data_IF_648154015442
#
_entry.id   IF_648154015442
#
_cell.length_a   1.000
_cell.length_b   1.000
_cell.length_c   1.000
_cell.angle_alpha   90.00
_cell.angle_beta   90.00
_cell.angle_gamma   90.00
#
_symmetry.space_group_name_H-M   'P 1'
#
loop_
_entity.id
_entity.type
_entity.pdbx_description
1 polymer ?
#
# COMPACT_ATOMS: atom_id res chain seq x y z
N UNK A 1 10.19 62.59 28.24
CA UNK A 1 10.26 62.15 27.01
C UNK A 1 11.84 61.58 26.89
N UNK A 2 13.18 62.04 27.40
CA UNK A 2 13.84 61.06 26.34
C UNK A 2 14.34 59.98 27.05
N UNK A 3 13.55 59.77 28.70
CA UNK A 3 14.57 58.67 29.24
C UNK A 3 13.52 57.73 28.85
N UNK A 4 12.08 58.08 28.67
CA UNK A 4 10.87 56.64 27.85
C UNK A 4 11.21 56.03 26.46
N UNK A 5 12.18 56.94 25.62
CA UNK A 5 12.51 56.65 24.48
C UNK A 5 13.78 55.78 24.91
N UNK A 6 14.76 55.95 25.79
CA UNK A 6 15.99 55.22 25.91
C UNK A 6 15.71 53.99 26.67
N UNK A 7 14.79 54.25 27.62
CA UNK A 7 14.45 52.53 27.86
C UNK A 7 13.67 51.44 26.92
N UNK A 8 13.07 52.19 25.92
CA UNK A 8 12.20 51.06 24.84
C UNK A 8 13.43 51.23 23.96
N UNK A 9 14.72 51.77 23.53
CA UNK A 9 15.82 50.91 22.85
C UNK A 9 16.40 49.90 23.43
N UNK A 10 16.48 50.07 24.67
CA UNK A 10 17.46 49.21 25.76
C UNK A 10 16.51 47.78 25.53
N UNK A 11 15.08 47.93 25.91
CA UNK A 11 13.80 47.15 25.98
C UNK A 11 14.28 46.01 24.30
N UNK A 12 13.93 47.11 23.43
CA UNK A 12 14.18 46.01 22.11
C UNK A 12 15.79 45.50 21.57
N UNK A 13 16.80 46.05 22.25
CA UNK A 13 17.99 45.26 21.97
C UNK A 13 17.73 44.29 22.45
N UNK A 14 17.91 43.96 23.74
CA UNK A 14 17.55 42.88 24.88
C UNK A 14 16.73 41.90 23.90
N UNK A 15 15.55 42.09 23.54
CA UNK A 15 14.64 41.58 22.50
C UNK A 15 15.36 41.14 21.39
N UNK A 16 15.93 41.44 20.84
CA UNK A 16 16.54 41.06 19.19
C UNK A 16 18.32 40.40 19.55
N UNK A 17 18.73 40.34 20.62
CA UNK A 17 19.29 39.63 21.69
C UNK A 17 18.93 38.27 21.52
N UNK A 18 17.99 37.95 22.38
CA UNK A 18 17.26 37.05 23.05
C UNK A 18 16.81 36.02 21.63
N UNK A 19 16.13 36.56 20.65
CA UNK A 19 15.44 36.30 19.26
C UNK A 19 16.75 35.88 18.24
N UNK A 20 17.97 36.44 18.06
CA UNK A 20 18.96 35.82 17.93
C UNK A 20 20.06 34.31 18.33
N UNK A 21 19.78 34.44 19.80
CA UNK A 21 20.26 33.25 20.46
C UNK A 21 19.57 32.07 20.40
N UNK A 22 18.23 32.54 20.59
CA UNK A 22 17.03 31.51 20.22
C UNK A 22 16.79 31.08 18.31
N UNK A 23 17.50 31.57 17.60
CA UNK A 23 17.26 31.62 16.33
C UNK A 23 18.81 30.66 16.48
N UNK A 24 20.09 30.77 16.54
CA UNK A 24 21.19 30.77 16.91
C UNK A 24 21.23 29.26 17.66
N UNK A 25 20.14 28.66 18.60
CA UNK A 25 19.87 27.33 19.57
C UNK A 25 19.28 26.47 18.31
N UNK A 26 18.35 27.40 18.00
CA UNK A 26 17.37 26.48 17.04
C UNK A 26 18.02 25.47 15.67
N UNK A 27 19.06 26.56 14.80
CA UNK A 27 19.62 26.54 14.18
C UNK A 27 21.31 25.22 14.73
N UNK A 28 21.98 25.64 15.19
CA UNK A 28 22.34 24.37 16.09
C UNK A 28 21.62 22.85 16.64
N UNK A 29 20.70 23.42 16.91
CA UNK A 29 19.67 21.83 16.78
C UNK A 29 19.49 21.44 15.65
N UNK A 30 19.31 22.01 14.96
CA UNK A 30 19.25 21.73 13.44
C UNK A 30 20.45 20.66 12.82
N UNK A 31 21.47 21.50 12.68
CA UNK A 31 22.87 21.34 12.66
C UNK A 31 23.37 20.00 13.27
N UNK A 32 23.18 19.72 14.56
CA UNK A 32 23.25 18.91 14.98
C UNK A 32 22.33 17.51 15.34
N UNK A 33 21.50 17.86 14.59
CA UNK A 33 20.29 16.15 13.92
C UNK A 33 21.81 15.13 12.62
N UNK A 34 22.99 14.49 14.08
CA UNK A 34 23.77 13.92 13.21
C UNK A 34 23.39 12.05 13.09
N UNK A 35 23.56 11.51 12.46
CA UNK A 35 23.23 9.90 12.37
C UNK A 35 22.63 9.33 13.58
N UNK A 36 22.64 9.81 14.69
CA UNK A 36 22.20 9.34 16.00
C UNK A 36 20.37 9.42 15.96
N UNK A 37 19.82 11.17 15.58
CA UNK A 37 18.73 11.26 15.57
C UNK A 37 17.89 10.71 14.75
N UNK A 38 18.98 10.78 13.46
CA UNK A 38 17.66 9.67 11.64
C UNK A 38 17.88 8.06 12.69
N UNK A 39 19.05 7.67 13.29
CA UNK A 39 18.51 6.43 13.10
C UNK A 39 17.38 6.32 14.20
N UNK A 40 17.59 7.06 15.83
CA UNK A 40 16.39 7.07 16.56
C UNK A 40 15.18 7.61 16.34
N UNK A 41 14.58 8.25 15.38
CA UNK A 41 13.73 9.05 15.20
C UNK A 41 13.26 8.53 13.79
N UNK A 42 13.68 8.41 13.11
CA UNK A 42 13.69 7.93 11.32
C UNK A 42 13.89 6.12 11.45
N UNK A 43 14.85 5.54 11.02
CA UNK A 43 15.38 4.20 10.98
C UNK A 43 14.55 3.41 11.89
N UNK A 44 15.10 3.61 13.33
CA UNK A 44 14.02 2.72 14.18
C UNK A 44 12.52 2.62 13.95
N UNK A 45 11.96 3.28 14.07
CA UNK A 45 10.51 3.57 14.06
C UNK A 45 10.08 2.90 13.16
N UNK A 46 10.71 3.46 11.96
CA UNK A 46 10.18 3.20 10.24
C UNK A 46 10.47 1.22 10.24
N UNK A 47 11.57 1.06 10.87
CA UNK A 47 11.75 -0.57 10.80
C UNK A 47 10.94 -1.47 11.12
N UNK A 48 10.49 -0.87 12.82
CA UNK A 48 9.47 -1.37 13.32
C UNK A 48 8.25 -1.34 12.86
N UNK A 49 7.75 -0.28 12.12
CA UNK A 49 6.66 0.04 11.54
C UNK A 49 6.72 -0.93 9.85
N UNK A 50 7.79 -1.14 9.41
CA UNK A 50 7.50 -1.82 8.24
C UNK A 50 7.15 -3.40 8.69
N UNK A 51 8.40 -3.81 9.69
CA UNK A 51 8.25 -5.15 10.16
C UNK A 51 6.82 -5.78 10.63
N UNK A 52 6.37 -5.09 11.31
CA UNK A 52 5.13 -5.17 11.60
C UNK A 52 4.05 -6.00 10.90
N UNK A 53 3.82 -4.99 9.57
CA UNK A 53 2.94 -5.18 8.21
C UNK A 53 3.18 -6.35 8.13
N UNK A 54 4.91 -6.57 7.60
CA UNK A 54 5.48 -6.96 6.17
C UNK A 54 5.40 -8.61 6.80
N UNK A 55 5.84 -8.80 8.38
CA UNK A 55 5.92 -10.33 8.93
C UNK A 55 4.61 -11.00 8.63
N UNK A 56 2.99 -10.60 8.86
CA UNK A 56 1.89 -11.54 9.05
C UNK A 56 1.78 -11.70 7.89
N UNK A 57 2.09 -10.56 6.61
CA UNK A 57 2.27 -10.39 5.27
C UNK A 57 2.85 -12.10 4.30
N UNK A 58 4.27 -11.83 5.05
CA UNK A 58 4.79 -13.17 4.58
C UNK A 58 4.13 -14.33 5.06
N UNK A 59 4.34 -14.54 6.42
CA UNK A 59 3.98 -15.62 6.86
C UNK A 59 2.36 -16.25 6.56
N UNK A 60 1.34 -15.37 6.49
CA UNK A 60 0.02 -15.88 5.08
C UNK A 60 0.27 -16.34 4.21
N UNK A 61 1.31 -15.62 3.54
CA UNK A 61 1.52 -16.42 2.32
C UNK A 61 2.36 -17.51 2.05
N UNK A 62 2.95 -17.74 3.00
CA UNK A 62 3.90 -18.80 3.01
C UNK A 62 2.64 -19.60 3.75
N UNK A 63 1.92 -19.87 4.36
CA UNK A 63 0.85 -20.53 5.08
C UNK A 63 -0.28 -21.01 3.66
N UNK A 64 -0.36 -20.02 2.84
CA UNK A 64 -1.77 -19.85 1.95
C UNK A 64 -0.44 -21.43 0.51
N UNK A 65 0.35 -20.90 0.87
CA UNK A 65 1.12 -21.45 -0.32
C UNK A 65 1.49 -23.54 0.07
N UNK A 66 1.96 -23.46 1.54
CA UNK A 66 1.78 -24.77 1.99
C UNK A 66 0.06 -25.32 1.71
N UNK A 67 -0.53 -24.64 1.81
CA UNK A 67 -2.26 -25.53 1.89
C UNK A 67 -2.87 -25.43 0.11
N UNK A 68 -2.27 -24.77 -0.91
CA UNK A 68 -2.88 -24.93 -2.11
C UNK A 68 -1.53 -26.39 -2.52
N UNK A 69 -0.57 -26.18 -2.14
CA UNK A 69 0.54 -27.86 -2.37
C UNK A 69 -0.72 -28.73 -1.97
N UNK A 70 -1.22 -28.96 -0.27
CA UNK A 70 -2.12 -29.86 0.29
C UNK A 70 -3.34 -30.00 -0.38
N UNK A 71 -3.74 -28.62 -0.88
CA UNK A 71 -5.01 -28.98 -1.44
C UNK A 71 -4.66 -29.89 -3.16
N UNK A 72 -3.70 -28.99 -4.12
CA UNK A 72 -3.12 -29.35 -5.12
C UNK A 72 -3.06 -31.17 -5.42
N UNK A 73 -2.41 -31.52 -3.77
CA UNK A 73 -1.80 -33.06 -3.62
C UNK A 73 -3.37 -34.15 -3.34
N UNK A 74 -4.08 -33.67 -2.41
CA UNK A 74 -5.13 -34.47 -1.96
C UNK A 74 -6.30 -33.54 -2.67
N UNK A 75 -6.73 -32.91 -3.02
CA UNK A 75 -8.00 -32.52 -3.47
C UNK A 75 -7.90 -31.98 -4.56
N UNK A 76 -7.45 -32.54 -5.99
CA UNK A 76 -6.66 -32.03 -6.91
C UNK A 76 -7.99 -31.31 -8.39
N UNK A 77 -8.87 -31.57 -7.42
CA UNK A 77 -10.44 -31.19 -8.72
C UNK A 77 -10.98 -30.17 -7.53
N UNK A 78 -11.00 -29.48 -6.41
CA UNK A 78 -11.85 -28.91 -6.19
C UNK A 78 -11.34 -27.53 -5.67
N UNK A 79 -10.98 -26.36 -7.10
CA UNK A 79 -10.02 -25.54 -6.72
C UNK A 79 -10.68 -24.36 -5.97
N UNK A 80 -12.48 -24.56 -5.87
CA UNK A 80 -13.21 -23.76 -4.96
C UNK A 80 -12.40 -22.86 -3.56
N UNK A 81 -11.80 -24.57 -2.99
CA UNK A 81 -11.35 -24.27 -1.67
C UNK A 81 -10.09 -23.44 -2.13
N UNK A 82 -9.40 -23.49 -2.87
CA UNK A 82 -8.10 -22.46 -3.30
C UNK A 82 -8.43 -21.11 -2.94
N UNK A 83 -9.94 -20.93 -3.62
CA UNK A 83 -10.35 -19.29 -3.60
C UNK A 83 -10.99 -18.94 -2.42
N UNK A 84 -11.29 -20.14 -1.87
CA UNK A 84 -11.84 -19.47 -0.41
C UNK A 84 -10.52 -19.44 0.77
N UNK A 85 -10.02 -20.29 0.53
CA UNK A 85 -8.49 -20.29 1.60
C UNK A 85 -7.75 -18.56 0.87
N UNK A 86 -8.07 -18.25 0.06
CA UNK A 86 -7.45 -17.10 -0.55
C UNK A 86 -8.17 -16.17 0.12
N UNK A 87 -9.31 -15.87 -0.12
CA UNK A 87 -10.37 -14.93 0.66
C UNK A 87 -10.66 -14.86 2.02
N UNK A 88 -10.55 -15.82 2.82
CA UNK A 88 -9.78 -16.47 4.27
C UNK A 88 -8.90 -15.39 4.18
N UNK A 89 -7.76 -15.57 4.03
CA UNK A 89 -6.15 -15.65 4.45
C UNK A 89 -6.38 -13.91 4.53
N UNK A 90 -6.54 -13.42 3.07
CA UNK A 90 -6.47 -12.01 2.62
C UNK A 90 -7.50 -11.03 3.51
N UNK A 91 -8.52 -11.57 3.69
CA UNK A 91 -10.05 -11.02 4.73
C UNK A 91 -8.81 -10.96 5.98
N UNK A 92 -8.32 -12.10 6.73
CA UNK A 92 -7.35 -11.80 7.44
C UNK A 92 -6.73 -10.63 7.75
N UNK A 93 -5.76 -10.72 6.78
CA UNK A 93 -4.86 -9.80 6.63
C UNK A 93 -5.21 -8.21 6.69
N UNK A 94 -6.61 -7.77 5.91
CA UNK A 94 -7.26 -6.87 5.62
C UNK A 94 -7.40 -6.13 7.18
N UNK A 95 -8.14 -7.16 7.60
CA UNK A 95 -8.46 -6.77 8.83
C UNK A 95 -7.63 -6.65 10.05
N UNK A 96 -6.42 -7.38 10.02
CA UNK A 96 -5.03 -6.93 11.14
C UNK A 96 -4.15 -5.38 10.59
N UNK A 97 -4.41 -5.33 9.13
CA UNK A 97 -3.83 -4.49 8.60
C UNK A 97 -4.85 -3.11 8.93
N UNK A 98 -5.71 -3.07 8.84
CA UNK A 98 -6.86 -1.95 8.82
C UNK A 98 -7.53 -1.61 9.69
N UNK A 99 -7.36 -0.91 10.65
CA UNK A 99 -8.12 -0.77 12.21
C UNK A 99 -9.37 -0.25 11.84
N UNK A 100 -9.65 0.78 10.41
CA UNK A 100 -10.49 1.61 10.21
C UNK A 100 -10.63 1.69 8.71
N UNK A 101 -12.24 1.95 8.42
CA UNK A 101 -12.65 2.15 6.77
C UNK A 101 -12.75 0.70 6.51
N UNK A 102 -12.88 -0.10 6.87
CA UNK A 102 -13.47 -1.38 5.91
C UNK A 102 -14.70 -1.02 4.99
N UNK A 103 -16.05 -0.31 5.16
CA UNK A 103 -16.41 -0.45 4.59
C UNK A 103 -16.95 0.10 3.59
N UNK A 104 -15.55 1.04 3.48
CA UNK A 104 -15.02 1.51 1.93
C UNK A 104 -14.97 0.05 1.04
N UNK A 105 -14.07 -0.68 1.36
CA UNK A 105 -13.91 -1.87 1.03
C UNK A 105 -15.16 -2.63 1.04
N UNK A 106 -15.86 -3.31 1.79
CA UNK A 106 -16.54 -3.90 1.67
C UNK A 106 -17.62 -3.42 0.73
N UNK A 107 -18.12 -2.17 0.47
CA UNK A 107 -19.10 -1.47 -0.43
C UNK A 107 -18.76 -1.38 -1.61
N UNK A 108 -17.47 -1.00 -1.97
CA UNK A 108 -17.09 -1.39 -3.12
C UNK A 108 -16.88 -2.70 -3.96
N UNK A 109 -16.64 -3.95 -3.05
CA UNK A 109 -16.98 -5.21 -3.30
C UNK A 109 -17.68 -5.12 -3.89
N UNK A 110 -18.98 -5.30 -2.81
CA UNK A 110 -20.50 -5.45 -3.17
C UNK A 110 -21.05 -4.83 -4.64
N UNK A 111 -20.55 -3.45 -4.96
CA UNK A 111 -21.43 -2.46 -6.05
C UNK A 111 -20.01 -3.39 -7.17
N UNK A 112 -19.27 -3.65 -6.92
CA UNK A 112 -18.40 -4.32 -8.30
C UNK A 112 -19.07 -5.34 -8.92
N UNK A 113 -19.13 -6.46 -7.89
CA UNK A 113 -19.74 -7.59 -8.06
C UNK A 113 -20.72 -7.49 -8.42
N UNK A 114 -21.61 -7.01 -8.44
CA UNK A 114 -23.11 -6.47 -8.50
C UNK A 114 -23.04 -5.72 -9.95
N UNK A 115 -22.51 -4.83 -10.52
CA UNK A 115 -22.22 -4.15 -11.48
C UNK A 115 -21.41 -5.03 -12.73
N UNK A 116 -20.54 -6.03 -12.29
CA UNK A 116 -19.64 -6.97 -13.54
C UNK A 116 -20.82 -7.73 -13.76
N UNK A 117 -21.66 -8.44 -12.50
CA UNK A 117 -22.79 -9.33 -13.13
C UNK A 117 -23.66 -8.97 -13.79
N UNK A 118 -24.30 -7.69 -13.50
CA UNK A 118 -25.15 -6.84 -14.54
C UNK A 118 -24.48 -6.42 -15.76
N UNK A 119 -23.36 -6.52 -15.82
CA UNK A 119 -22.42 -6.35 -17.06
C UNK A 119 -23.03 -8.02 -17.81
N UNK A 120 -23.24 -9.00 -17.91
CA UNK A 120 -22.98 -10.52 -18.18
C UNK A 120 -24.50 -10.19 -18.86
N UNK A 121 -25.59 -9.79 -18.58
CA UNK A 121 -26.95 -9.23 -18.87
C UNK A 121 -26.89 -9.10 -20.53
N UNK A 122 -26.37 -7.87 -20.63
CA UNK A 122 -26.07 -6.60 -21.84
C UNK A 122 -24.45 -6.06 -22.62
N UNK A 123 -23.62 -7.36 -22.62
CA UNK A 123 -22.50 -6.73 -22.88
C UNK A 123 -22.26 -6.57 -24.49
N UNK A 124 -23.57 -7.12 -25.65
CA UNK A 124 -23.15 -6.63 -27.27
C UNK A 124 -23.54 -5.28 -27.39
N UNK A 125 -24.16 -4.45 -26.43
CA UNK A 125 -25.25 -2.99 -26.66
C UNK A 125 -24.50 -2.50 -25.80
N UNK A 126 -23.48 -2.24 -24.80
CA UNK A 126 -23.86 -1.33 -24.17
C UNK A 126 -21.69 -1.82 -23.23
N UNK A 127 -21.08 -1.08 -23.30
CA UNK A 127 -19.70 -0.96 -23.18
C UNK A 127 -19.34 -0.89 -21.47
N UNK A 128 -20.20 -1.48 -20.92
CA UNK A 128 -20.61 -1.75 -19.24
C UNK A 128 -19.08 -1.87 -18.56
N UNK A 129 -18.67 -2.77 -19.08
CA UNK A 129 -16.38 -2.49 -18.60
C UNK A 129 -15.96 -1.68 -18.62
N UNK A 130 -16.58 -0.37 -19.32
CA UNK A 130 -15.86 1.59 -19.36
C UNK A 130 -16.95 2.06 -18.27
N UNK A 131 -18.44 1.79 -17.96
CA UNK A 131 -19.08 2.40 -16.93
C UNK A 131 -18.19 1.89 -15.46
N UNK A 132 -18.02 0.36 -15.55
CA UNK A 132 -17.32 0.08 -14.06
C UNK A 132 -16.14 0.66 -14.10
N UNK A 133 -15.52 1.03 -14.82
CA UNK A 133 -13.81 1.65 -15.08
C UNK A 133 -13.86 3.29 -14.65
N UNK A 134 -15.03 3.93 -15.09
CA UNK A 134 -15.62 5.13 -14.44
C UNK A 134 -15.87 5.17 -13.31
N UNK A 135 -17.11 4.37 -12.97
CA UNK A 135 -17.55 4.20 -11.15
C UNK A 135 -16.55 4.17 -10.31
N UNK A 136 -15.97 2.75 -10.37
CA UNK A 136 -14.44 2.57 -9.56
C UNK A 136 -13.76 3.96 -9.47
N UNK A 137 -13.16 4.63 -10.52
CA UNK A 137 -12.52 5.46 -10.59
C UNK A 137 -12.84 7.05 -9.69
N UNK A 138 -14.54 7.68 -10.00
CA UNK A 138 -15.65 8.30 -9.32
C UNK A 138 -15.29 8.03 -7.78
N UNK A 139 -15.30 6.46 -7.64
CA UNK A 139 -15.52 5.77 -6.17
C UNK A 139 -14.34 6.37 -5.51
N UNK A 140 -12.98 6.18 -5.92
CA UNK A 140 -11.66 6.36 -5.68
C UNK A 140 -11.85 8.12 -5.36
N UNK A 141 -12.14 8.52 -5.79
CA UNK A 141 -12.32 10.30 -5.87
C UNK A 141 -12.91 10.89 -5.16
N UNK A 142 -14.36 10.09 -5.05
CA UNK A 142 -15.51 10.66 -4.23
C UNK A 142 -15.35 10.56 -2.68
N UNK A 143 -14.14 8.76 -2.82
CA UNK A 143 -13.59 8.78 -1.09
C UNK A 143 -12.36 9.51 -0.43
N UNK A 144 -11.88 10.03 -1.64
CA UNK A 144 -10.84 11.44 -1.37
C UNK A 144 -11.76 12.55 -0.39
N UNK A 145 -12.52 12.77 -1.35
CA UNK A 145 -12.88 14.41 -1.10
C UNK A 145 -13.81 14.17 0.47
N UNK A 146 -14.53 13.20 0.45
CA UNK A 146 -15.54 12.86 1.97
C UNK A 146 -15.25 12.08 2.58
N UNK A 147 -14.00 11.74 2.46
CA UNK A 147 -13.50 11.40 4.23
C UNK A 147 -12.71 12.56 5.08
N UNK A 148 -13.39 12.95 5.71
CA UNK A 148 -12.62 14.29 6.85
C UNK A 148 -11.50 13.53 7.38
N UNK A 149 -11.80 12.29 7.64
CA UNK A 149 -10.48 12.29 8.36
C UNK A 149 -9.64 11.49 7.84
N UNK A 150 -8.44 12.65 7.77
CA UNK A 150 -6.68 11.81 7.24
C UNK A 150 -6.24 10.72 7.38
N UNK A 151 -6.58 10.72 8.74
CA UNK A 151 -5.80 9.37 8.95
C UNK A 151 -6.26 8.20 8.09
N UNK A 152 -7.41 7.63 8.38
CA UNK A 152 -8.15 6.92 8.35
C UNK A 152 -8.08 6.74 6.19
N UNK A 153 -8.25 8.04 5.80
CA UNK A 153 -7.83 7.78 4.22
C UNK A 153 -6.77 7.39 3.48
N UNK A 154 -5.16 8.17 4.34
CA UNK A 154 -4.42 7.38 4.21
C UNK A 154 -4.06 6.20 4.35
N UNK A 155 -4.72 5.37 5.12
CA UNK A 155 -4.30 4.02 5.94
C UNK A 155 -5.33 2.93 4.65
N UNK A 156 -6.51 3.32 3.99
CA UNK A 156 -7.46 2.35 3.28
C UNK A 156 -7.07 2.66 1.77
N UNK A 157 -6.28 3.84 1.60
CA UNK A 157 -5.81 4.23 0.44
C UNK A 157 -5.65 3.53 -0.67
N UNK A 158 -3.92 2.88 -0.28
CA UNK A 158 -3.13 1.92 -1.11
C UNK A 158 -4.48 1.18 -1.22
N UNK A 159 -5.06 0.33 -0.48
CA UNK A 159 -5.79 -1.12 -0.03
C UNK A 159 -6.69 -0.93 -1.33
N UNK A 160 -7.74 0.36 -1.73
CA UNK A 160 -8.77 0.80 -2.20
C UNK A 160 -8.22 1.11 -3.52
N UNK A 161 -6.66 1.55 -4.09
CA UNK A 161 -6.10 1.60 -5.79
C UNK A 161 -6.06 0.16 -5.51
N UNK A 162 -5.36 -0.92 -5.33
CA UNK A 162 -5.36 -2.06 -5.54
C UNK A 162 -6.99 -2.52 -6.08
N UNK A 163 -7.81 -2.60 -5.33
CA UNK A 163 -9.14 -3.13 -5.74
C UNK A 163 -8.91 -2.69 -6.53
N UNK A 164 -9.52 -1.62 -6.93
CA UNK A 164 -10.19 -0.55 -8.27
C UNK A 164 -9.34 -1.32 -9.28
N UNK A 165 -8.02 -1.30 -9.38
CA UNK A 165 -7.27 -1.44 -10.37
C UNK A 165 -7.63 -3.36 -10.99
N UNK A 166 -7.93 -3.77 -9.73
CA UNK A 166 -7.99 -5.52 -10.08
C UNK A 166 -9.47 -5.48 -10.74
N UNK A 167 -10.29 -4.43 -9.80
CA UNK A 167 -11.68 -4.40 -10.58
C UNK A 167 -11.82 -4.25 -12.17
N UNK A 168 -11.17 -3.29 -12.62
CA UNK A 168 -11.04 -2.56 -13.59
C UNK A 168 -10.49 -3.97 -14.47
N UNK A 169 -9.47 -4.39 -14.34
CA UNK A 169 -9.02 -5.98 -14.73
C UNK A 169 -9.86 -6.75 -15.04
N UNK A 170 -10.47 -7.08 -14.17
CA UNK A 170 -11.64 -8.12 -14.18
C UNK A 170 -12.69 -7.80 -15.25
N UNK A 171 -13.23 -6.98 -14.98
CA UNK A 171 -14.37 -6.26 -15.62
C UNK A 171 -13.78 -6.15 -17.35
N UNK A 172 -12.70 -5.88 -17.66
CA UNK A 172 -12.33 -5.62 -19.29
C UNK A 172 -11.95 -7.00 -19.67
N UNK A 173 -11.22 -8.26 -18.74
CA UNK A 173 -10.65 -9.55 -18.36
C UNK A 173 -12.04 -10.61 -19.36
N UNK A 174 -13.05 -10.40 -18.21
CA UNK A 174 -14.54 -10.88 -18.30
C UNK A 174 -15.28 -10.25 -19.72
N UNK A 175 -14.81 -9.27 -20.12
CA UNK A 175 -15.48 -9.27 -21.60
C UNK A 175 -14.84 -9.39 -22.72
N UNK A 176 -13.29 -9.72 -23.02
CA UNK A 176 -12.53 -9.94 -23.75
C UNK A 176 -12.63 -11.25 -23.74
N UNK A 177 -12.79 -12.25 -22.51
CA UNK A 177 -12.67 -13.35 -22.77
C UNK A 177 -14.01 -13.82 -21.92
N UNK A 178 -14.81 -14.41 -22.79
CA UNK A 178 -15.98 -15.62 -22.75
C UNK A 178 -15.90 -16.40 -21.71
N UNK A 179 -14.29 -17.49 -21.69
CA UNK A 179 -14.02 -18.75 -20.98
C UNK A 179 -14.14 -17.47 -19.00
N UNK A 180 -13.14 -17.29 -19.01
CA UNK A 180 -13.16 -16.86 -18.32
C UNK A 180 -14.49 -16.12 -17.62
N UNK A 181 -15.87 -15.46 -18.24
CA UNK A 181 -16.79 -14.96 -17.07
C UNK A 181 -17.60 -16.70 -16.86
N UNK A 182 -17.22 -17.92 -17.68
CA UNK A 182 -17.92 -18.96 -17.77
C UNK A 182 -17.62 -19.44 -16.27
N UNK A 183 -15.92 -19.22 -15.94
CA UNK A 183 -15.64 -19.30 -14.33
C UNK A 183 -15.63 -18.45 -13.27
N UNK A 184 -16.38 -17.57 -13.56
CA UNK A 184 -16.79 -15.65 -12.94
C UNK A 184 -17.77 -16.70 -11.63
N UNK A 185 -17.33 -17.04 -10.57
CA UNK A 185 -18.35 -17.10 -9.43
C UNK A 185 -18.11 -16.14 -8.03
N UNK A 186 -18.91 -15.95 -7.24
CA UNK A 186 -18.73 -15.32 -5.94
C UNK A 186 -17.32 -15.49 -5.32
N UNK A 187 -17.11 -16.82 -5.16
CA UNK A 187 -15.89 -17.35 -4.07
C UNK A 187 -14.97 -17.15 -5.10
N UNK A 188 -14.57 -17.13 -6.20
CA UNK A 188 -13.65 -17.18 -7.58
C UNK A 188 -13.10 -14.77 -7.29
N UNK A 189 -14.07 -14.29 -7.26
CA UNK A 189 -14.31 -13.31 -7.68
C UNK A 189 -14.03 -13.00 -6.19
N UNK A 190 -14.21 -13.25 -4.59
CA UNK A 190 -14.04 -12.73 -3.22
C UNK A 190 -12.70 -13.23 -3.11
N UNK A 191 -12.05 -14.02 -3.87
CA UNK A 191 -10.38 -15.34 -3.73
C UNK A 191 -10.00 -14.64 -4.73
N UNK A 192 -9.98 -13.53 -5.18
CA UNK A 192 -8.94 -12.89 -6.13
C UNK A 192 -8.87 -11.29 -5.87
N UNK A 193 -10.01 -10.53 -5.53
CA UNK A 193 -10.21 -9.28 -4.78
C UNK A 193 -9.42 -9.69 -3.67
N UNK A 194 -9.39 -10.19 -2.83
CA UNK A 194 -8.99 -10.47 -1.12
C UNK A 194 -7.46 -11.09 -1.18
N UNK A 195 -6.88 -11.68 -2.38
CA UNK A 195 -5.99 -12.54 -2.57
C UNK A 195 -4.30 -12.20 -1.34
N UNK A 196 -4.15 -12.92 -0.64
CA UNK A 196 -2.72 -12.06 0.38
C UNK A 196 -1.96 -11.97 -0.57
N UNK A 197 -1.60 -12.04 -1.60
CA UNK A 197 -0.64 -11.77 -2.34
C UNK A 197 -0.32 -10.69 -2.88
N UNK A 198 -1.68 -10.21 -2.99
CA UNK A 198 -1.91 -8.49 -3.25
C UNK A 198 -3.20 -7.41 -3.00
N UNK A 199 -3.59 -7.83 -2.00
CA UNK A 199 -4.89 -7.52 -1.55
C UNK A 199 -4.62 -5.80 -0.76
N UNK A 200 -3.30 -6.23 -0.54
CA UNK A 200 -2.70 -4.47 0.64
C UNK A 200 -1.37 -3.85 0.10
N UNK A 201 -0.56 -4.83 -0.30
CA UNK A 201 0.48 -4.52 -0.84
C UNK A 201 0.99 -5.64 -2.24
N UNK A 202 1.51 -5.09 -3.36
CA UNK A 202 1.61 -6.09 -4.29
C UNK A 202 1.43 -5.74 -5.68
N UNK A 203 1.72 -5.94 -6.77
CA UNK A 203 1.71 -5.80 -7.96
C UNK A 203 -0.03 -6.07 -8.66
N UNK A 204 -0.68 -5.24 -9.24
CA UNK A 204 -2.08 -5.57 -9.66
C UNK A 204 -1.83 -7.04 -10.85
N UNK A 205 -2.33 -7.71 -10.69
CA UNK A 205 -2.33 -9.13 -11.68
C UNK A 205 -4.00 -9.29 -12.25
N UNK A 206 -3.81 -9.57 -13.93
CA UNK A 206 -4.97 -10.11 -14.10
C UNK A 206 -5.37 -11.18 -13.81
N UNK A 207 -7.01 -11.59 -13.84
CA UNK A 207 -8.23 -12.11 -13.76
C UNK A 207 -7.48 -13.79 -14.28
N UNK A 208 -6.69 -13.47 -15.51
CA UNK A 208 -6.48 -14.52 -15.63
C UNK A 208 -5.01 -15.62 -15.13
N UNK A 209 -4.18 -14.41 -15.03
CA UNK A 209 -2.77 -14.79 -14.12
C UNK A 209 -2.90 -15.25 -12.67
N UNK A 210 -4.29 -14.43 -12.18
CA UNK A 210 -4.86 -15.38 -10.59
C UNK A 210 -5.29 -16.44 -10.87
N UNK A 211 -6.13 -17.38 -11.93
CA UNK A 211 -6.94 -18.02 -12.60
C UNK A 211 -5.60 -19.52 -12.65
N UNK A 212 -4.67 -18.52 -13.35
CA UNK A 212 -3.18 -19.69 -14.17
C UNK A 212 -2.43 -20.00 -12.61
N UNK A 213 -2.58 -19.25 -11.46
CA UNK A 213 -1.65 -18.77 -10.55
C UNK A 213 -2.24 -20.49 -9.57
N UNK A 214 -3.42 -20.72 -9.34
CA UNK A 214 -4.51 -21.51 -8.62
C UNK A 214 -4.34 -22.82 -9.45
N UNK A 215 -4.37 -23.00 -10.87
CA UNK A 215 -4.74 -23.89 -11.31
C UNK A 215 -3.46 -24.64 -11.82
N UNK A 216 -2.31 -23.97 -12.16
CA UNK A 216 -1.17 -24.83 -12.62
C UNK A 216 -0.49 -24.79 -11.27
N UNK A 217 -0.67 -24.18 -10.32
CA UNK A 217 0.24 -24.53 -9.01
C UNK A 217 -0.02 -25.97 -8.79
N UNK A 218 0.91 -27.18 -9.47
CA UNK A 218 0.73 -28.50 -9.14
C UNK A 218 2.29 -28.65 -9.15
N UNK A 219 3.19 -27.94 -10.10
CA UNK A 219 4.55 -28.69 -10.31
C UNK A 219 5.62 -27.32 -9.96
N UNK A 220 5.29 -25.50 -9.53
CA UNK A 220 6.44 -25.35 -10.19
C UNK A 220 7.40 -24.98 -8.42
N UNK A 221 6.43 -24.60 -7.50
CA UNK A 221 7.44 -23.62 -6.56
C UNK A 221 7.95 -24.99 -5.75
N UNK A 222 9.25 -25.69 -5.40
CA UNK A 222 10.03 -26.76 -4.55
C UNK A 222 10.19 -25.28 -3.16
N UNK A 223 9.91 -26.04 -2.24
CA UNK A 223 10.46 -24.92 -0.79
C UNK A 223 11.72 -25.69 -0.43
N UNK A 224 12.39 -25.27 -1.61
CA UNK A 224 13.96 -25.25 -1.33
C UNK A 224 14.34 -23.79 -0.42
N UNK A 225 15.81 -24.52 0.14
CA UNK A 225 16.40 -23.05 1.00
C UNK A 225 16.79 -21.80 -0.15
N UNK A 226 16.99 -22.36 -1.24
CA UNK A 226 17.33 -21.49 -2.09
C UNK A 226 16.00 -20.18 -2.41
N UNK A 227 14.93 -20.85 -1.95
CA UNK A 227 13.77 -19.98 -2.53
C UNK A 227 13.25 -19.00 -0.93
N UNK A 228 13.70 -19.58 0.30
CA UNK A 228 13.43 -18.72 1.50
C UNK A 228 14.80 -17.67 1.53
N UNK A 229 16.27 -18.12 0.61
CA UNK A 229 16.77 -17.28 0.37
C UNK A 229 16.63 -15.78 -0.09
N UNK A 230 15.76 -16.30 -1.47
CA UNK A 230 15.32 -15.45 -2.38
C UNK A 230 14.39 -14.51 -1.63
N UNK A 231 13.28 -15.08 -0.81
CA UNK A 231 12.91 -14.22 -0.04
C UNK A 231 12.86 -13.49 0.86
N UNK A 232 14.56 -13.83 1.68
CA UNK A 232 15.06 -13.24 2.46
C UNK A 232 15.72 -12.29 1.82
N UNK A 233 16.30 -12.22 0.46
CA UNK A 233 17.02 -11.03 0.27
C UNK A 233 16.16 -10.05 -0.62
N UNK A 234 14.95 -10.55 -1.16
CA UNK A 234 13.67 -9.28 -1.78
C UNK A 234 13.57 -8.48 -0.48
N UNK A 235 13.07 -9.47 0.48
CA UNK A 235 12.06 -8.62 1.58
C UNK A 235 13.48 -7.78 2.12
N UNK A 236 14.90 -7.99 2.36
CA UNK A 236 15.83 -7.24 2.81
C UNK A 236 16.12 -5.90 1.39
N UNK A 237 15.90 -5.92 0.62
CA UNK A 237 15.93 -4.92 -0.20
C UNK A 237 14.78 -4.25 -0.65
N UNK A 238 13.76 -4.48 -0.03
CA UNK A 238 12.70 -3.93 0.33
C UNK A 238 12.28 -2.94 1.35
N UNK A 239 12.49 -3.52 2.48
CA UNK A 239 12.75 -3.21 3.57
C UNK A 239 14.12 -1.49 3.64
N UNK A 240 15.45 -1.95 3.04
CA UNK A 240 16.19 -0.86 2.91
C UNK A 240 15.74 0.26 1.60
N UNK A 241 14.81 0.09 0.62
CA UNK A 241 14.38 1.03 -0.51
C UNK A 241 13.24 1.70 0.42
N UNK A 242 12.67 1.16 1.60
CA UNK A 242 11.68 2.29 2.13
C UNK A 242 11.96 2.44 3.31
N UNK A 243 13.33 2.53 4.08
CA UNK A 243 13.94 2.93 4.89
C UNK A 243 14.58 4.47 4.25
N UNK A 244 15.00 3.98 2.82
CA UNK A 244 15.56 5.08 2.46
C UNK A 244 14.89 6.14 1.74
N UNK A 245 13.58 5.67 1.44
CA UNK A 245 12.44 6.66 1.13
C UNK A 245 11.97 7.46 2.41
N UNK A 246 11.76 6.45 3.09
CA UNK A 246 10.91 7.08 4.37
C UNK A 246 11.46 8.14 5.19
N UNK A 247 13.35 7.80 5.30
CA UNK A 247 14.15 8.83 5.91
C UNK A 247 15.12 9.43 4.86
N UNK A 248 14.69 9.15 3.21
CA UNK A 248 15.28 10.22 2.76
C UNK A 248 15.04 11.59 2.88
N UNK A 249 14.54 12.41 3.19
CA UNK A 249 14.13 14.16 4.10
C UNK A 249 15.70 14.03 4.63
N UNK A 250 15.73 12.86 5.74
CA UNK A 250 16.77 13.16 6.57
C UNK A 250 18.19 12.91 6.63
N UNK A 251 18.40 12.00 5.27
CA UNK A 251 19.13 11.49 4.57
C UNK A 251 19.57 12.76 3.73
N UNK A 252 19.10 13.43 2.99
CA UNK A 252 19.24 14.89 1.67
C UNK A 252 19.22 15.63 2.50
N UNK A 253 20.27 16.10 3.79
CA UNK A 253 20.36 17.03 4.09
C UNK A 253 20.39 18.70 3.70
N UNK A 254 19.68 19.01 3.75
CA UNK A 254 19.12 19.97 2.73
C UNK A 254 20.59 20.93 2.67
N UNK A 255 21.72 21.30 3.43
CA UNK A 255 22.83 21.59 3.31
C UNK A 255 23.35 21.11 2.25
N UNK A 256 23.96 20.28 2.38
CA UNK A 256 24.61 19.85 0.95
C UNK A 256 24.12 20.07 -0.42
N UNK A 257 22.55 19.59 -0.61
CA UNK A 257 22.49 19.97 -2.23
C UNK A 257 22.21 21.48 -2.14
N UNK A 258 21.32 22.32 -1.61
CA UNK A 258 21.68 23.63 -1.46
C UNK A 258 22.76 24.00 -1.61
N UNK A 259 24.01 24.02 -0.79
CA UNK A 259 25.37 24.15 -1.17
C UNK A 259 25.71 24.19 -2.29
N UNK A 260 25.89 23.07 -2.52
CA UNK A 260 26.12 22.41 -4.48
C UNK A 260 25.39 23.45 -5.47
N UNK A 261 24.17 23.78 -5.11
CA UNK A 261 23.32 24.43 -6.51
C UNK A 261 23.85 25.84 -6.15
N UNK A 262 24.17 26.45 -5.02
CA UNK A 262 24.70 28.09 -4.78
C UNK A 262 26.18 27.84 -5.28
N UNK A 263 26.70 27.25 -5.03
CA UNK A 263 28.64 26.91 -5.81
C UNK A 263 28.28 26.94 -7.13
N UNK A 264 27.43 26.41 -8.04
CA UNK A 264 27.25 26.60 -9.62
C UNK A 264 26.90 27.62 -10.12
N UNK A 265 26.07 28.67 -8.95
CA UNK A 265 25.30 29.84 -9.71
C UNK A 265 25.63 30.75 -9.68
N UNK A 266 27.75 30.77 -9.21
CA UNK A 266 28.35 31.68 -9.48
C UNK A 266 29.89 31.17 -9.70
#
# INVERSE_FOLDING_TARGET
MSEYLYSMYDENEDFYDTYDDYNERILRNYEAAGWKDVYENCIVPSFFQISYYAIPFVAVNIFMCICNKLQARYLPSHYNITHALSFGSGLFLIYNTIEHGHLYLVQLFISVYLLIKLSFIDQKRIRLDLLISIYTMAYLILSEVLEKDPKVWHHIRGVLMIAVMKSISLAMDTRADRSLRDRFSIISFLGYICSPANCIFGPWISFNDYLNSITRSKNKLKLNFKYFAQISINLALCILCLLFSNCADSFLDADNFWKLLWVRMY
#
